data_IF_645441861667
#
_entry.id   IF_645441861667
#
_cell.length_a   1.000
_cell.length_b   1.000
_cell.length_c   1.000
_cell.angle_alpha   90.00
_cell.angle_beta   90.00
_cell.angle_gamma   90.00
#
_symmetry.space_group_name_H-M   'P 1'
#
loop_
_entity.id
_entity.type
_entity.pdbx_description
1 polymer ?
#
# COMPACT_ATOMS: atom_id res chain seq x y z
N UNK A 1 -24.03 18.07 6.47
CA UNK A 1 -24.12 16.70 5.71
C UNK A 1 -23.86 16.98 4.02
N UNK A 2 -25.55 17.79 4.18
CA UNK A 2 -25.15 17.86 2.39
C UNK A 2 -24.52 19.40 1.69
N UNK A 3 -24.17 19.93 2.74
CA UNK A 3 -22.99 21.28 2.23
C UNK A 3 -21.63 20.69 2.43
N UNK A 4 -21.36 20.09 3.02
CA UNK A 4 -20.22 19.15 2.84
C UNK A 4 -19.61 18.49 1.41
N UNK A 5 -20.49 17.98 1.29
CA UNK A 5 -20.27 16.91 0.33
C UNK A 5 -20.69 17.72 -1.20
N UNK A 6 -21.14 18.95 -1.24
CA UNK A 6 -21.32 19.87 -2.17
C UNK A 6 -20.09 20.85 -2.09
N UNK A 7 -19.29 20.78 -1.08
CA UNK A 7 -18.33 21.38 -1.16
C UNK A 7 -16.78 20.40 -1.51
N UNK A 8 -17.11 19.53 -1.26
CA UNK A 8 -16.40 18.17 -1.62
C UNK A 8 -16.23 17.76 -3.14
N UNK A 9 -17.33 17.53 -3.52
CA UNK A 9 -17.56 17.06 -5.01
C UNK A 9 -16.83 18.95 -5.98
N UNK A 10 -17.04 19.97 -5.30
CA UNK A 10 -16.55 21.30 -6.33
C UNK A 10 -15.59 21.22 -6.21
N UNK A 11 -14.74 21.00 -5.06
CA UNK A 11 -13.16 20.84 -4.80
C UNK A 11 -12.56 19.62 -5.60
N UNK A 12 -12.97 18.66 -6.07
CA UNK A 12 -12.90 17.47 -6.74
C UNK A 12 -12.98 17.87 -8.27
N UNK A 13 -13.92 18.54 -8.91
CA UNK A 13 -14.45 18.62 -10.06
C UNK A 13 -13.39 20.23 -10.30
N UNK A 14 -13.47 20.96 -9.09
CA UNK A 14 -12.37 22.14 -9.24
C UNK A 14 -10.92 21.73 -9.58
N UNK A 15 -10.31 20.65 -8.69
CA UNK A 15 -8.85 20.03 -9.13
C UNK A 15 -8.67 19.43 -10.22
N UNK A 16 -9.61 18.83 -11.06
CA UNK A 16 -10.01 18.21 -12.31
C UNK A 16 -9.81 19.07 -13.32
N UNK A 17 -10.57 20.14 -13.57
CA UNK A 17 -10.93 21.29 -14.37
C UNK A 17 -9.44 22.25 -14.40
N UNK A 18 -8.41 21.92 -13.16
CA UNK A 18 -7.65 23.03 -13.20
C UNK A 18 -6.38 22.43 -13.75
N UNK A 19 -6.32 21.19 -14.09
CA UNK A 19 -5.88 20.21 -15.30
C UNK A 19 -5.33 20.79 -16.73
N UNK A 20 -7.41 21.30 -16.63
CA UNK A 20 -7.19 22.25 -18.26
C UNK A 20 -6.96 23.79 -17.97
N UNK A 21 -6.79 23.91 -16.93
CA UNK A 21 -6.67 25.89 -16.63
C UNK A 21 -8.08 26.88 -16.55
N UNK A 22 -8.68 25.68 -16.44
CA UNK A 22 -10.60 26.10 -16.17
C UNK A 22 -10.82 25.98 -14.77
N UNK A 23 -10.49 24.74 -14.21
CA UNK A 23 -11.01 24.68 -12.38
C UNK A 23 -10.57 25.50 -11.73
N UNK A 24 -9.56 26.80 -11.97
CA UNK A 24 -8.86 27.42 -10.54
C UNK A 24 -10.33 28.21 -9.73
N UNK A 25 -11.17 29.11 -10.96
CA UNK A 25 -12.45 29.25 -9.84
C UNK A 25 -13.50 28.39 -9.29
N UNK A 26 -13.91 27.60 -10.35
CA UNK A 26 -14.31 26.60 -9.05
C UNK A 26 -13.46 26.05 -7.57
N UNK A 27 -12.30 25.54 -8.07
CA UNK A 27 -11.06 25.53 -6.74
C UNK A 27 -10.88 26.59 -5.71
N UNK A 28 -11.14 27.90 -6.38
CA UNK A 28 -11.34 29.20 -5.32
C UNK A 28 -12.60 29.13 -4.43
N UNK A 29 -14.06 28.57 -5.19
CA UNK A 29 -15.14 28.71 -4.58
C UNK A 29 -15.14 27.54 -3.55
N UNK A 30 -14.55 26.48 -4.08
CA UNK A 30 -14.54 25.68 -2.66
C UNK A 30 -13.80 25.56 -2.04
N UNK A 31 -12.81 26.18 -2.13
CA UNK A 31 -11.60 26.71 -0.73
C UNK A 31 -12.30 27.96 0.11
N UNK A 32 -13.09 28.83 -0.50
CA UNK A 32 -13.73 29.80 0.53
C UNK A 32 -14.71 29.14 1.30
N UNK A 33 -15.34 27.84 0.64
CA UNK A 33 -16.41 26.69 1.40
C UNK A 33 -15.82 25.86 2.34
N UNK A 34 -14.94 25.48 2.33
CA UNK A 34 -13.85 24.41 2.87
C UNK A 34 -13.57 25.34 4.24
N UNK A 35 -13.01 26.79 4.09
CA UNK A 35 -12.48 27.31 5.26
C UNK A 35 -13.64 27.87 6.02
N UNK A 36 -14.40 28.44 5.52
CA UNK A 36 -16.00 28.53 6.07
C UNK A 36 -16.33 27.12 7.17
N UNK A 37 -16.76 25.93 6.21
CA UNK A 37 -17.03 25.19 7.32
C UNK A 37 -15.91 24.23 7.88
N UNK A 38 -14.71 24.36 8.04
CA UNK A 38 -13.40 24.29 8.97
C UNK A 38 -13.53 25.26 9.88
N UNK A 39 -13.74 26.49 9.81
CA UNK A 39 -14.09 27.57 10.82
C UNK A 39 -14.78 27.22 11.92
N UNK A 40 -15.92 26.35 11.21
CA UNK A 40 -17.40 26.20 12.31
C UNK A 40 -17.15 25.21 12.98
N UNK A 41 -16.65 23.79 12.37
CA UNK A 41 -16.92 22.16 13.07
C UNK A 41 -15.84 21.59 13.05
N UNK A 42 -14.02 22.23 12.57
CA UNK A 42 -12.91 21.66 12.61
C UNK A 42 -12.41 20.84 12.55
N UNK A 43 -13.60 19.71 11.51
CA UNK A 43 -13.77 18.38 11.10
C UNK A 43 -12.57 18.10 9.76
N UNK A 44 -11.86 16.60 10.11
CA UNK A 44 -10.50 16.36 9.06
C UNK A 44 -10.93 16.77 7.61
N UNK A 45 -13.16 16.09 7.65
CA UNK A 45 -13.38 16.48 5.84
C UNK A 45 -13.86 17.71 5.48
N UNK A 46 -13.95 18.69 6.60
CA UNK A 46 -12.81 19.86 5.82
C UNK A 46 -11.80 20.45 5.72
N UNK A 47 -11.15 19.92 6.33
CA UNK A 47 -9.12 20.25 5.98
C UNK A 47 -8.70 19.41 4.51
N UNK A 48 -9.58 18.19 4.42
CA UNK A 48 -9.40 17.37 3.07
C UNK A 48 -10.40 18.88 2.26
N UNK A 49 -11.18 19.03 2.11
CA UNK A 49 -12.16 19.98 1.06
C UNK A 49 -10.83 21.30 1.10
N UNK A 50 -10.41 21.76 1.81
CA UNK A 50 -9.30 22.91 1.75
C UNK A 50 -8.34 22.77 1.32
N UNK A 51 -7.56 20.90 1.41
CA UNK A 51 -6.11 20.53 0.75
C UNK A 51 -6.50 20.63 -0.66
N UNK A 52 -7.64 19.74 -1.03
CA UNK A 52 -7.96 19.56 -2.35
C UNK A 52 -8.27 21.15 -3.20
N UNK A 53 -9.05 21.56 -3.04
CA UNK A 53 -9.73 23.16 -3.61
C UNK A 53 -8.23 23.88 -3.85
N UNK A 54 -6.93 23.98 -2.37
CA UNK A 54 -5.79 24.48 -2.23
C UNK A 54 -4.84 24.27 -3.41
N UNK A 55 -4.59 23.17 -4.05
CA UNK A 55 -4.68 22.06 -4.87
C UNK A 55 -4.37 23.06 -6.29
N UNK A 56 -5.95 22.53 -6.13
CA UNK A 56 -6.80 22.98 -7.45
C UNK A 56 -6.13 24.64 -8.10
N UNK A 57 -6.15 25.50 -6.77
CA UNK A 57 -5.95 26.67 -7.20
C UNK A 57 -4.43 26.92 -7.37
N UNK A 58 -3.57 26.23 -7.04
CA UNK A 58 -2.01 26.36 -6.68
C UNK A 58 -1.55 25.45 -8.32
N UNK A 59 -2.02 24.59 -8.87
CA UNK A 59 -1.51 24.19 -9.85
C UNK A 59 -1.83 24.74 -11.59
N UNK A 60 -2.64 25.48 -11.71
CA UNK A 60 -2.61 26.45 -12.86
C UNK A 60 -1.52 27.18 -12.75
N UNK A 61 -1.29 28.30 -11.09
CA UNK A 61 0.27 29.41 -11.18
C UNK A 61 1.33 28.34 -11.67
N UNK A 62 1.58 26.86 -10.64
CA UNK A 62 2.44 26.17 -10.75
C UNK A 62 2.99 25.99 -12.15
N UNK A 63 2.10 25.31 -13.53
CA UNK A 63 2.20 25.10 -14.88
C UNK A 63 2.41 26.53 -15.71
N UNK A 64 1.76 27.51 -15.12
CA UNK A 64 2.25 29.16 -15.84
C UNK A 64 3.51 29.34 -15.36
N UNK A 65 3.85 29.04 -13.86
CA UNK A 65 5.43 29.33 -13.74
C UNK A 65 6.70 28.32 -14.47
N UNK A 66 6.15 27.42 -14.47
CA UNK A 66 6.91 25.85 -15.54
C UNK A 66 7.17 26.40 -17.05
N UNK A 67 5.86 27.24 -17.56
CA UNK A 67 6.11 27.41 -19.17
C UNK A 67 6.12 28.93 -19.20
N UNK A 68 6.39 29.96 -18.20
CA UNK A 68 6.54 30.96 -18.64
C UNK A 68 7.78 31.96 -17.53
N UNK A 69 8.30 30.80 -16.72
CA UNK A 69 8.42 31.55 -14.96
C UNK A 69 7.66 32.92 -14.54
N UNK A 70 8.41 34.09 -14.28
CA UNK A 70 8.09 34.91 -13.95
C UNK A 70 7.79 36.31 -15.06
N UNK A 71 8.12 35.47 -16.57
CA UNK A 71 7.90 36.58 -17.27
C UNK A 71 5.99 36.47 -17.94
N UNK A 72 5.68 37.59 -18.42
CA UNK A 72 4.59 37.35 -19.64
C UNK A 72 4.59 36.45 -20.77
N UNK A 73 3.41 36.27 -20.79
CA UNK A 73 3.07 34.83 -22.28
C UNK A 73 3.78 35.79 -23.49
N UNK A 74 4.98 34.89 -24.05
CA UNK A 74 5.13 35.31 -25.59
C UNK A 74 4.99 34.80 -26.62
N UNK A 75 5.00 35.22 -27.99
CA UNK A 75 4.48 34.35 -29.23
C UNK A 75 5.76 33.54 -29.15
N UNK A 76 6.01 32.08 -29.48
CA UNK A 76 6.83 31.20 -29.39
C UNK A 76 6.99 30.94 -31.34
N UNK A 77 5.80 31.81 -32.02
CA UNK A 77 6.25 31.90 -33.79
C UNK A 77 5.20 30.53 -33.84
N UNK A 78 4.82 29.33 -32.97
CA UNK A 78 3.88 28.31 -33.32
C UNK A 78 2.60 28.89 -33.84
N UNK A 79 2.13 30.20 -33.33
CA UNK A 79 0.58 30.73 -33.73
C UNK A 79 -0.59 29.80 -32.67
N UNK A 80 0.16 29.64 -31.28
CA UNK A 80 -0.75 28.81 -30.13
C UNK A 80 -1.09 29.91 -29.42
N UNK A 81 -2.25 29.41 -28.91
CA UNK A 81 -2.71 29.81 -27.89
C UNK A 81 -2.04 30.46 -26.49
N UNK A 82 -1.93 30.89 -25.70
CA UNK A 82 -1.05 30.85 -24.63
C UNK A 82 -1.17 29.79 -23.66
N UNK A 83 -2.46 29.68 -23.29
CA UNK A 83 -3.37 28.66 -22.70
C UNK A 83 -3.06 27.02 -23.15
N UNK A 84 -2.67 27.07 -24.64
CA UNK A 84 -2.21 25.53 -25.08
C UNK A 84 -1.04 25.31 -25.09
N UNK A 85 -0.19 26.30 -24.96
CA UNK A 85 1.84 26.57 -24.94
C UNK A 85 1.98 26.02 -23.34
N UNK A 86 1.39 26.56 -22.16
CA UNK A 86 0.93 26.24 -20.98
C UNK A 86 0.68 24.43 -20.96
N UNK A 87 -0.50 24.11 -21.42
CA UNK A 87 -0.72 22.82 -21.56
C UNK A 87 0.43 21.47 -22.25
N UNK A 88 0.42 21.77 -23.59
CA UNK A 88 1.63 21.26 -24.36
C UNK A 88 3.11 21.20 -23.84
N UNK A 89 3.75 22.37 -22.66
CA UNK A 89 4.65 22.45 -21.82
C UNK A 89 4.78 21.19 -20.81
N UNK A 90 3.83 21.80 -20.22
CA UNK A 90 3.56 20.63 -18.84
C UNK A 90 3.28 19.16 -19.32
N UNK A 91 2.77 19.24 -20.13
CA UNK A 91 2.32 17.22 -20.11
C UNK A 91 3.18 16.75 -20.99
N UNK A 92 4.28 17.55 -21.95
CA UNK A 92 4.92 16.99 -22.38
C UNK A 92 6.38 16.61 -21.53
N UNK A 93 6.45 17.59 -20.50
CA UNK A 93 7.26 17.87 -19.14
C UNK A 93 7.27 16.20 -18.80
N UNK A 94 5.66 15.63 -18.66
CA UNK A 94 5.43 14.28 -18.03
C UNK A 94 5.55 13.35 -18.99
N UNK A 95 6.28 13.48 -20.15
CA UNK A 95 6.24 12.22 -21.10
C UNK A 95 4.74 12.34 -21.86
N UNK A 96 3.95 12.92 -21.66
CA UNK A 96 2.26 12.81 -22.65
C UNK A 96 2.47 13.78 -23.39
N UNK A 97 2.33 12.86 -24.66
CA UNK A 97 2.07 14.14 -25.64
C UNK A 97 0.98 14.41 -26.04
N UNK A 98 0.16 15.31 -25.44
CA UNK A 98 -1.54 15.48 -25.39
C UNK A 98 -1.36 15.43 -26.88
N UNK A 99 -1.02 16.67 -28.01
CA UNK A 99 -1.42 17.04 -28.61
C UNK A 99 -0.63 16.38 -30.36
N UNK A 100 0.12 15.75 -30.39
CA UNK A 100 0.85 15.50 -31.34
C UNK A 100 2.28 16.16 -32.07
N UNK A 101 2.93 15.42 -32.35
CA UNK A 101 4.11 16.07 -33.07
C UNK A 101 3.31 16.60 -34.90
N UNK A 102 2.60 17.98 -34.91
CA UNK A 102 2.50 18.25 -36.05
C UNK A 102 3.81 18.41 -36.90
N UNK A 103 3.71 17.37 -38.07
CA UNK A 103 4.40 17.53 -39.23
C UNK A 103 5.07 19.20 -39.24
N UNK A 104 6.13 19.89 -39.18
CA UNK A 104 6.57 21.25 -39.93
C UNK A 104 6.57 20.81 -41.44
N UNK A 105 5.48 21.47 -42.09
CA UNK A 105 5.06 21.97 -43.27
C UNK A 105 6.56 22.99 -43.59
N UNK A 106 7.41 22.43 -44.79
CA UNK A 106 8.43 23.04 -44.92
C UNK A 106 7.90 24.39 -45.17
N UNK A 107 9.53 25.45 -45.16
CA UNK A 107 9.88 26.94 -45.30
C UNK A 107 11.17 27.03 -45.79
N UNK A 108 11.96 26.70 -46.46
CA UNK A 108 12.97 26.25 -46.93
C UNK A 108 14.14 27.88 -46.24
N UNK A 109 15.34 27.40 -46.02
CA UNK A 109 15.88 28.25 -46.91
C UNK A 109 17.39 27.69 -46.40
N UNK A 110 18.40 26.53 -47.12
CA UNK A 110 19.81 26.28 -46.95
C UNK A 110 20.50 27.51 -47.25
N UNK A 111 21.89 27.76 -46.83
CA UNK A 111 23.14 27.16 -47.92
C UNK A 111 24.14 26.10 -47.61
N UNK A 112 24.02 25.25 -47.74
CA UNK A 112 25.18 24.24 -48.62
C UNK A 112 26.45 25.06 -48.12
N UNK A 113 27.46 24.06 -47.37
CA UNK A 113 29.15 23.60 -47.32
C UNK A 113 29.47 22.18 -46.81
N UNK A 114 29.88 21.46 -48.18
CA UNK A 114 30.49 19.86 -48.28
C UNK A 114 31.29 19.58 -47.21
N UNK A 115 31.56 17.80 -47.67
CA UNK A 115 31.71 16.65 -46.88
C UNK A 115 33.28 16.26 -46.54
N UNK A 116 32.75 15.72 -45.36
CA UNK A 116 34.27 14.50 -44.86
C UNK A 116 33.57 13.38 -44.65
N UNK A 117 34.37 12.38 -45.23
CA UNK A 117 34.08 11.51 -45.60
C UNK A 117 34.29 10.42 -44.17
N UNK A 118 33.38 9.56 -43.64
CA UNK A 118 34.20 7.81 -43.11
C UNK A 118 32.92 6.72 -43.42
N UNK A 119 32.82 6.00 -44.19
CA UNK A 119 32.36 4.51 -44.09
C UNK A 119 32.82 4.45 -42.64
N UNK A 120 31.34 3.22 -41.97
CA UNK A 120 31.32 2.26 -43.09
C UNK A 120 30.25 1.05 -41.65
N UNK A 121 29.29 0.67 -42.73
CA UNK A 121 29.04 -0.73 -42.52
C UNK A 121 28.40 -1.27 -40.86
N UNK A 122 27.33 -1.46 -40.88
CA UNK A 122 26.60 -2.41 -40.98
C UNK A 122 24.75 -2.69 -40.87
N UNK A 123 23.87 -2.93 -41.49
CA UNK A 123 22.56 -3.94 -41.72
C UNK A 123 22.75 -4.30 -40.35
N UNK A 124 20.99 -5.14 -40.59
CA UNK A 124 19.84 -5.29 -41.05
C UNK A 124 18.68 -5.48 -40.44
N UNK A 125 18.09 -5.37 -41.50
CA UNK A 125 16.59 -5.19 -41.01
C UNK A 125 15.75 -6.71 -40.42
N UNK A 126 14.28 -6.29 -40.01
CA UNK A 126 13.21 -6.16 -40.50
C UNK A 126 12.82 -7.28 -40.92
N UNK A 127 11.41 -7.66 -40.27
CA UNK A 127 10.03 -8.63 -40.27
C UNK A 127 10.24 -9.94 -39.90
N UNK A 128 9.42 -10.55 -38.84
CA UNK A 128 8.08 -11.15 -39.37
C UNK A 128 6.81 -10.71 -38.35
N UNK A 129 6.02 -10.33 -39.29
CA UNK A 129 4.43 -9.63 -38.53
C UNK A 129 3.94 -11.54 -39.36
N UNK A 130 2.73 -12.16 -38.07
CA UNK A 130 1.55 -12.41 -38.26
C UNK A 130 1.28 -13.59 -37.58
N UNK A 131 0.08 -13.07 -37.16
CA UNK A 131 -0.94 -14.21 -36.56
C UNK A 131 -1.14 -15.62 -35.78
N UNK A 132 -1.64 -15.50 -34.92
CA UNK A 132 -2.66 -16.63 -34.66
C UNK A 132 -3.68 -16.03 -33.53
N UNK A 133 -4.73 -15.52 -34.27
CA UNK A 133 -6.11 -15.11 -33.52
C UNK A 133 -7.13 -16.48 -33.57
N UNK A 134 -7.44 -17.37 -32.31
CA UNK A 134 -8.57 -17.89 -31.83
C UNK A 134 -9.46 -17.91 -30.64
N UNK A 135 -10.64 -17.71 -31.26
CA UNK A 135 -11.65 -17.46 -30.63
C UNK A 135 -12.29 -18.64 -30.33
N UNK A 136 -13.10 -18.60 -28.31
CA UNK A 136 -13.29 -19.58 -27.88
C UNK A 136 -14.87 -18.94 -27.21
N UNK A 137 -16.00 -19.02 -27.25
CA UNK A 137 -17.21 -18.63 -27.18
C UNK A 137 -18.00 -19.59 -26.06
N UNK A 138 -18.51 -18.52 -24.73
CA UNK A 138 -19.52 -19.11 -24.17
C UNK A 138 -20.50 -19.91 -24.30
N UNK A 139 -20.70 -21.12 -22.99
CA UNK A 139 -21.80 -21.51 -23.25
C UNK A 139 -22.81 -21.70 -21.46
N UNK A 140 -23.95 -21.08 -20.99
CA UNK A 140 -24.43 -20.98 -20.34
C UNK A 140 -25.22 -22.21 -20.38
N UNK A 141 -26.36 -22.34 -19.09
CA UNK A 141 -27.39 -23.20 -18.86
C UNK A 141 -27.35 -24.59 -18.15
N UNK A 142 -28.10 -25.15 -17.19
CA UNK A 142 -28.94 -24.64 -16.83
C UNK A 142 -29.31 -25.66 -15.10
N UNK A 143 -30.29 -25.28 -14.49
CA UNK A 143 -30.68 -25.91 -13.17
C UNK A 143 -31.14 -27.53 -13.50
N UNK A 144 -30.97 -28.20 -12.63
CA UNK A 144 -32.11 -28.84 -12.02
C UNK A 144 -30.97 -29.83 -10.75
N UNK A 145 -32.23 -29.77 -9.83
CA UNK A 145 -32.94 -30.71 -8.93
C UNK A 145 -31.74 -32.19 -7.71
N UNK A 146 -31.53 -31.42 -6.80
CA UNK A 146 -31.18 -32.56 -5.72
C UNK A 146 -32.29 -33.47 -5.78
N UNK A 147 -32.10 -34.70 -5.00
CA UNK A 147 -31.52 -35.35 -3.95
C UNK A 147 -30.87 -36.87 -3.81
N UNK A 148 -30.18 -36.55 -2.76
CA UNK A 148 -30.12 -37.46 -1.51
C UNK A 148 -28.93 -37.48 -0.89
N UNK A 149 -28.95 -37.80 0.47
CA UNK A 149 -28.05 -37.86 1.42
C UNK A 149 -27.65 -39.31 1.21
N UNK A 150 -26.36 -39.54 1.19
CA UNK A 150 -25.57 -40.65 1.54
C UNK A 150 -24.51 -39.67 2.49
N UNK A 151 -24.52 -40.65 3.56
CA UNK A 151 -24.05 -40.71 4.67
C UNK A 151 -22.63 -41.07 4.33
N UNK A 152 -21.71 -40.37 4.67
CA UNK A 152 -20.13 -40.49 4.43
C UNK A 152 -19.23 -39.20 4.09
N UNK A 153 -19.66 -37.91 4.29
CA UNK A 153 -18.66 -36.77 3.94
C UNK A 153 -18.03 -36.64 5.00
N UNK A 154 -17.29 -36.55 5.22
CA UNK A 154 -15.86 -36.31 6.71
C UNK A 154 -15.96 -34.53 5.93
N UNK A 155 -16.67 -34.15 5.10
CA UNK A 155 -16.65 -33.04 4.78
C UNK A 155 -17.64 -32.56 4.87
N UNK A 156 -17.89 -31.30 5.73
CA UNK A 156 -19.31 -30.58 6.09
C UNK A 156 -19.58 -29.55 5.01
N UNK A 157 -20.25 -29.87 4.23
CA UNK A 157 -20.63 -28.43 2.85
C UNK A 157 -20.42 -27.46 3.61
N UNK A 158 -20.35 -26.10 3.21
CA UNK A 158 -20.45 -24.89 3.60
C UNK A 158 -21.59 -24.66 3.94
N UNK A 159 -22.06 -24.90 3.39
CA UNK A 159 -24.16 -24.72 3.74
C UNK A 159 -24.76 -25.15 4.22
N UNK A 160 -24.30 -26.10 5.20
CA UNK A 160 -24.89 -26.99 6.56
C UNK A 160 -24.41 -25.93 7.54
N UNK A 161 -23.49 -24.87 7.34
CA UNK A 161 -23.95 -24.02 8.56
C UNK A 161 -24.63 -23.44 8.97
N UNK A 162 -25.39 -23.54 9.90
CA UNK A 162 -26.37 -22.55 10.03
C UNK A 162 -25.74 -20.66 10.55
N UNK A 163 -26.98 -20.36 9.29
CA UNK A 163 -26.40 -18.69 9.47
C UNK A 163 -26.70 -18.05 10.92
N UNK A 164 -27.14 -18.97 12.19
CA UNK A 164 -27.27 -18.32 13.39
C UNK A 164 -25.32 -18.36 14.13
N UNK A 165 -24.55 -19.02 13.54
CA UNK A 165 -23.38 -19.51 14.22
C UNK A 165 -21.82 -18.76 13.68
N UNK A 166 -22.42 -18.35 12.31
CA UNK A 166 -21.28 -17.97 11.79
C UNK A 166 -20.28 -16.21 12.09
N UNK A 167 -21.32 -15.64 13.14
CA UNK A 167 -20.69 -14.91 13.69
C UNK A 167 -20.51 -14.56 14.91
N UNK A 168 -20.42 -16.03 16.09
CA UNK A 168 -20.11 -16.12 17.04
C UNK A 168 -18.85 -16.07 18.06
N UNK A 169 -17.94 -15.94 17.25
CA UNK A 169 -16.28 -15.89 17.77
C UNK A 169 -15.69 -17.00 17.89
N UNK A 170 -15.06 -17.94 17.15
CA UNK A 170 -13.58 -18.83 17.34
C UNK A 170 -13.88 -19.57 16.03
N UNK A 171 -13.15 -20.68 15.98
CA UNK A 171 -12.22 -21.51 14.55
C UNK A 171 -14.26 -21.52 13.56
N UNK A 172 -15.11 -21.59 13.62
CA UNK A 172 -16.29 -21.76 12.98
C UNK A 172 -16.91 -19.92 12.30
N UNK A 173 -16.40 -19.66 12.65
CA UNK A 173 -16.60 -17.66 12.39
C UNK A 173 -15.27 -17.24 11.93
N UNK A 174 -15.94 -15.81 10.65
CA UNK A 174 -14.76 -15.28 10.08
C UNK A 174 -14.96 -14.07 10.67
N UNK A 175 -13.35 -13.55 10.23
CA UNK A 175 -13.40 -12.56 11.37
C UNK A 175 -14.08 -10.92 10.77
N UNK A 176 -14.52 -10.31 11.97
CA UNK A 176 -14.62 -8.57 10.76
C UNK A 176 -13.25 -7.82 10.14
N UNK A 177 -12.72 -8.12 9.17
CA UNK A 177 -11.86 -7.01 8.28
C UNK A 177 -12.79 -5.65 7.77
N UNK A 178 -12.17 -4.45 7.58
CA UNK A 178 -12.47 -3.27 7.38
C UNK A 178 -10.87 -3.03 6.24
N UNK A 179 -10.47 -3.78 5.38
CA UNK A 179 -9.90 -3.42 4.54
C UNK A 179 -9.73 -2.38 3.89
N UNK A 180 -10.85 -1.72 4.05
CA UNK A 180 -11.53 -0.38 3.20
C UNK A 180 -10.97 0.98 4.30
N UNK A 181 -10.37 0.81 5.56
CA UNK A 181 -10.25 1.65 6.34
C UNK A 181 -9.01 2.71 6.00
N UNK A 182 -9.28 3.64 6.18
CA UNK A 182 -8.53 4.94 5.34
C UNK A 182 -7.11 4.86 6.38
N UNK A 183 -6.43 5.03 5.62
CA UNK A 183 -4.89 5.14 6.53
C UNK A 183 -4.02 6.18 5.71
N UNK A 184 -3.10 6.58 6.10
CA UNK A 184 -2.03 7.39 5.36
C UNK A 184 -0.65 7.58 6.37
N UNK A 185 0.11 7.80 6.24
CA UNK A 185 1.79 7.66 6.71
C UNK A 185 2.64 7.81 5.28
N UNK A 186 4.09 8.74 5.95
CA UNK A 186 5.27 8.69 5.31
C UNK A 186 5.94 7.43 5.27
N UNK A 187 6.36 6.71 4.03
CA UNK A 187 7.41 5.53 3.99
C UNK A 187 8.47 6.62 3.28
N UNK A 188 9.85 5.71 4.48
CA UNK A 188 11.34 6.37 3.87
C UNK A 188 11.81 6.02 2.60
N UNK A 189 12.48 6.66 1.82
CA UNK A 189 12.93 6.41 0.25
C UNK A 189 13.36 4.85 0.47
N UNK A 190 13.55 4.48 -0.24
CA UNK A 190 13.54 3.14 -0.89
C UNK A 190 12.49 1.99 0.08
N UNK A 191 11.64 2.28 0.85
CA UNK A 191 10.80 1.33 1.35
C UNK A 191 9.19 1.47 0.53
N UNK A 192 8.96 0.16 0.12
CA UNK A 192 7.55 -0.13 -0.92
C UNK A 192 6.43 -0.03 0.68
N UNK A 193 5.07 0.25 -0.26
CA UNK A 193 4.00 -1.01 1.00
C UNK A 193 3.41 -1.97 -0.15
N UNK A 194 3.56 -3.06 0.30
CA UNK A 194 3.26 -4.31 -0.66
C UNK A 194 1.57 -4.54 -0.39
N UNK A 195 1.68 -4.51 1.01
CA UNK A 195 -0.38 -4.83 1.04
C UNK A 195 -0.63 -4.35 2.81
N UNK A 196 -1.72 -3.38 3.21
CA UNK A 196 -2.04 -2.83 4.10
C UNK A 196 -3.37 -4.05 4.69
N UNK A 197 -3.46 -4.30 5.47
CA UNK A 197 -4.95 -4.80 6.20
C UNK A 197 -5.32 -4.11 7.60
N UNK A 198 -7.16 -4.46 7.71
CA UNK A 198 -7.23 -3.88 9.41
C UNK A 198 -8.20 -5.19 10.12
N UNK A 199 -6.76 -5.29 10.78
CA UNK A 199 -8.14 -6.79 11.78
C UNK A 199 -8.73 -6.32 12.65
N UNK A 200 -9.96 -6.65 12.79
CA UNK A 200 -11.04 -6.25 14.25
C UNK A 200 -10.80 -7.32 15.00
N UNK A 201 -11.21 -7.59 16.17
CA UNK A 201 -10.85 -8.36 17.22
C UNK A 201 -12.25 -8.06 17.92
N UNK A 202 -13.00 -9.12 19.14
CA UNK A 202 -13.35 -8.49 20.46
C UNK A 202 -12.78 -7.27 21.41
N UNK A 203 -11.45 -7.78 21.02
CA UNK A 203 -10.55 -7.63 22.12
C UNK A 203 -9.32 -6.24 21.50
N UNK A 204 -9.15 -5.69 20.50
CA UNK A 204 -7.98 -5.44 19.71
C UNK A 204 -8.47 -4.70 18.73
N UNK A 205 -8.22 -3.54 18.00
CA UNK A 205 -7.96 -2.86 16.36
C UNK A 205 -6.73 -3.10 15.85
N UNK A 206 -6.34 -4.02 15.18
CA UNK A 206 -5.12 -4.12 14.38
C UNK A 206 -4.89 -3.47 12.77
N UNK A 207 -4.40 -2.12 12.57
CA UNK A 207 -3.43 -1.91 11.31
C UNK A 207 -2.51 -2.80 11.38
N UNK A 208 -2.08 -3.70 10.18
CA UNK A 208 -0.95 -4.44 9.83
C UNK A 208 -0.94 -3.60 8.38
N UNK A 209 0.32 -3.84 8.59
CA UNK A 209 1.46 -3.44 7.01
C UNK A 209 2.39 -3.92 7.04
N UNK A 210 2.61 -4.60 5.21
CA UNK A 210 3.76 -6.01 4.88
C UNK A 210 4.23 -4.67 3.73
N UNK A 211 5.59 -4.46 4.42
CA UNK A 211 6.77 -3.94 3.81
C UNK A 211 8.17 -4.30 2.85
N UNK A 212 8.22 -3.80 1.84
CA UNK A 212 9.42 -4.36 1.50
C UNK A 212 10.27 -3.14 1.98
N UNK A 213 11.77 -4.03 1.91
CA UNK A 213 12.97 -2.73 1.91
C UNK A 213 13.19 -2.82 0.75
N UNK A 214 13.42 -1.71 0.02
CA UNK A 214 14.42 -1.42 -1.44
C UNK A 214 15.91 -0.08 -1.37
N UNK A 215 16.11 -0.29 -0.24
CA UNK A 215 17.25 0.73 0.07
C UNK A 215 18.57 0.86 -0.66
N UNK A 216 18.60 -0.74 -0.87
CA UNK A 216 20.15 -1.28 -1.43
C UNK A 216 21.05 -1.49 0.27
N UNK A 217 20.38 -1.43 1.45
CA UNK A 217 20.88 -1.62 2.30
C UNK A 217 20.72 -2.71 3.69
N UNK A 218 21.32 -3.27 4.68
CA UNK A 218 20.55 -3.84 5.46
C UNK A 218 20.16 -2.34 6.67
N UNK A 219 18.83 -2.36 7.22
CA UNK A 219 18.49 -1.33 7.47
C UNK A 219 16.97 -1.65 8.72
N UNK A 220 17.32 -1.10 10.50
CA UNK A 220 16.28 -1.25 10.92
C UNK A 220 15.17 -0.40 11.08
N UNK A 221 13.75 -0.88 11.16
CA UNK A 221 12.50 0.19 10.79
C UNK A 221 12.00 0.48 12.19
N UNK A 222 11.61 1.24 12.37
CA UNK A 222 10.86 1.59 13.55
C UNK A 222 9.12 2.44 13.03
N UNK A 223 8.29 2.10 13.65
CA UNK A 223 7.10 2.66 13.04
C UNK A 223 6.03 2.79 14.08
N UNK A 224 5.62 4.19 13.97
CA UNK A 224 4.66 4.73 15.22
C UNK A 224 3.14 4.98 14.25
N UNK A 225 2.41 4.01 15.05
CA UNK A 225 0.76 3.77 14.73
C UNK A 225 0.05 4.86 15.97
N UNK A 226 -0.75 5.57 14.97
CA UNK A 226 -1.77 6.62 15.33
C UNK A 226 -3.24 6.29 15.55
N UNK A 227 -4.16 5.94 16.57
CA UNK A 227 -5.44 5.76 16.32
C UNK A 227 -6.16 7.15 16.79
N UNK A 228 -7.20 7.13 15.08
CA UNK A 228 -7.46 8.88 15.52
C UNK A 228 -9.37 8.22 15.45
N UNK A 229 -10.11 9.09 16.13
CA UNK A 229 -11.63 9.28 16.14
C UNK A 229 -11.95 9.93 15.19
N UNK A 230 -12.74 10.60 14.68
CA UNK A 230 -13.67 10.91 13.62
C UNK A 230 -13.59 12.92 13.14
N UNK A 231 -13.17 13.09 14.73
CA UNK A 231 -12.55 14.72 14.42
C UNK A 231 -10.74 14.87 13.92
N UNK A 232 -10.16 13.47 13.78
CA UNK A 232 -8.89 13.16 13.71
C UNK A 232 -7.74 13.65 14.96
N UNK A 233 -8.65 13.54 16.29
CA UNK A 233 -7.86 13.32 17.66
C UNK A 233 -7.06 12.05 17.81
N UNK A 234 -6.12 12.10 18.15
CA UNK A 234 -4.91 10.98 18.89
C UNK A 234 -5.77 10.32 20.33
N UNK A 235 -6.50 8.98 19.82
CA UNK A 235 -7.07 8.23 20.56
C UNK A 235 -5.84 7.23 21.05
N UNK A 236 -4.74 6.64 20.79
CA UNK A 236 -4.01 5.74 21.23
C UNK A 236 -2.71 5.74 19.91
N UNK A 237 -1.66 5.21 20.95
CA UNK A 237 -0.33 4.97 19.97
C UNK A 237 -0.22 3.70 20.01
N UNK A 238 0.76 3.04 19.36
CA UNK A 238 1.30 1.78 19.47
C UNK A 238 2.43 1.87 18.69
N UNK A 239 4.01 2.11 19.59
CA UNK A 239 5.05 1.64 18.19
C UNK A 239 5.70 0.39 18.42
N UNK A 240 6.09 0.34 17.19
CA UNK A 240 6.79 -1.14 16.88
C UNK A 240 8.19 -0.69 16.33
N UNK A 241 9.20 -2.02 16.31
CA UNK A 241 10.76 -1.64 15.50
C UNK A 241 10.59 -3.34 15.03
N UNK A 242 11.60 -3.16 14.10
CA UNK A 242 11.34 -4.56 12.97
C UNK A 242 13.14 -4.50 13.27
N UNK A 243 13.74 -5.22 13.34
CA UNK A 243 15.60 -5.54 13.79
C UNK A 243 15.64 -6.05 12.04
N UNK A 244 17.40 -5.76 11.66
CA UNK A 244 18.00 -5.92 10.95
C UNK A 244 17.12 -6.81 9.37
N UNK A 245 16.47 -5.78 8.72
CA UNK A 245 15.89 -6.13 7.47
C UNK A 245 16.90 -5.88 6.18
N UNK A 246 16.93 -6.99 5.70
CA UNK A 246 17.86 -6.81 4.19
C UNK A 246 17.00 -6.37 3.31
N UNK A 247 18.05 -5.75 1.91
CA UNK A 247 17.20 -5.11 0.82
C UNK A 247 16.92 -6.43 -0.09
N UNK A 248 15.62 -5.71 -0.73
CA UNK A 248 14.38 -7.19 -0.99
C UNK A 248 13.44 -7.43 0.21
N UNK A 249 13.88 -7.97 1.48
CA UNK A 249 13.69 -8.32 2.37
C UNK A 249 12.23 -7.80 2.34
N UNK A 250 10.98 -8.62 3.21
CA UNK A 250 9.52 -8.04 3.03
C UNK A 250 9.50 -8.57 4.64
N UNK A 251 8.92 -7.09 5.56
CA UNK A 251 8.74 -7.40 6.48
C UNK A 251 7.75 -7.00 7.10
N UNK A 252 7.37 -7.14 7.90
CA UNK A 252 5.37 -7.07 8.70
C UNK A 252 5.38 -5.79 9.96
N UNK A 253 4.69 -4.74 10.29
CA UNK A 253 4.36 -4.41 11.28
C UNK A 253 2.77 -4.30 11.69
N UNK A 254 2.96 -4.53 12.22
CA UNK A 254 1.32 -4.59 13.19
C UNK A 254 1.13 -3.59 14.17
N UNK A 255 0.50 -2.65 14.17
CA UNK A 255 0.01 -1.96 15.38
C UNK A 255 -1.48 -2.61 16.12
N UNK A 256 -1.35 -2.56 17.68
CA UNK A 256 -2.11 -3.49 18.33
C UNK A 256 -2.41 -2.15 19.18
N UNK A 257 -3.33 -2.17 19.06
CA UNK A 257 -4.61 -0.78 19.92
C UNK A 257 -5.80 -1.53 20.35
N UNK A 258 -5.40 -1.65 21.94
CA UNK A 258 -6.90 -2.58 22.83
C UNK A 258 -8.14 -1.85 22.71
N UNK A 259 -8.88 -2.10 22.68
CA UNK A 259 -10.54 -1.30 22.79
C UNK A 259 -10.53 -0.95 24.10
N UNK A 260 -10.30 -1.80 25.20
CA UNK A 260 -10.48 -0.59 26.57
C UNK A 260 -9.10 0.75 26.47
N UNK A 261 -8.26 0.26 25.98
CA UNK A 261 -7.09 1.72 26.09
C UNK A 261 -7.77 2.78 25.18
N UNK A 262 -8.65 2.23 23.98
CA UNK A 262 -9.55 2.91 23.10
C UNK A 262 -10.83 3.82 24.29
N UNK A 263 -11.09 3.35 25.09
CA UNK A 263 -12.17 3.76 25.59
C UNK A 263 -13.35 3.20 25.21
N UNK A 264 -13.43 1.40 24.66
CA UNK A 264 -14.11 1.10 23.88
C UNK A 264 -14.59 2.30 22.74
N UNK A 265 -14.10 3.09 21.88
CA UNK A 265 -14.17 3.48 20.32
C UNK A 265 -13.47 2.69 19.82
N UNK A 266 -14.21 2.30 18.49
CA UNK A 266 -13.15 1.93 17.28
C UNK A 266 -12.71 3.30 16.76
N UNK A 267 -11.69 3.47 16.37
CA UNK A 267 -10.54 4.11 15.28
C UNK A 267 -11.58 4.77 14.43
N UNK A 268 -11.87 6.07 13.94
CA UNK A 268 -12.40 6.34 12.65
C UNK A 268 -10.94 5.72 11.26
N UNK A 269 -9.70 5.89 11.72
CA UNK A 269 -8.74 5.88 10.76
C UNK A 269 -7.40 5.72 12.00
N UNK A 270 -6.61 5.35 10.92
CA UNK A 270 -5.26 5.00 11.49
C UNK A 270 -3.71 6.29 10.68
N UNK A 271 -3.34 6.59 11.65
CA UNK A 271 -1.86 7.40 10.92
C UNK A 271 -0.29 6.23 10.87
N UNK A 272 0.34 6.13 10.27
CA UNK A 272 1.70 5.68 10.50
C UNK A 272 2.81 6.56 10.20
N UNK A 273 4.05 6.15 10.79
CA UNK A 273 5.13 7.05 10.32
C UNK A 273 5.88 6.12 10.73
N UNK A 274 6.83 6.20 9.84
CA UNK A 274 8.09 4.74 9.62
C UNK A 274 9.60 6.06 9.64
N UNK A 275 9.85 5.55 9.86
CA UNK A 275 11.67 5.67 10.13
C UNK A 275 12.77 4.65 9.84
N UNK A 276 13.80 4.90 9.69
CA UNK A 276 14.96 4.07 8.90
C UNK A 276 16.19 3.95 9.99
N UNK A 277 16.53 3.13 10.67
CA UNK A 277 18.14 3.21 10.82
C UNK A 277 18.84 2.17 10.76
N UNK A 278 20.47 2.57 11.03
CA UNK A 278 21.32 1.47 10.77
C UNK A 278 20.91 0.74 12.24
N UNK A 279 21.20 -1.14 11.90
CA UNK A 279 20.82 -1.89 12.97
C UNK A 279 21.77 -1.69 14.04
N UNK A 280 21.88 -2.27 14.93
CA UNK A 280 22.45 -2.47 16.27
C UNK A 280 22.83 -4.05 16.50
N UNK A 281 22.56 -4.84 15.72
CA UNK A 281 22.56 -6.12 15.59
C UNK A 281 22.70 -6.68 14.28
N UNK A 282 23.86 -7.79 14.21
CA UNK A 282 24.23 -8.40 13.26
C UNK A 282 23.11 -9.31 12.55
N UNK A 283 23.05 -9.12 11.17
CA UNK A 283 22.26 -10.28 10.62
C UNK A 283 22.29 -12.00 10.80
N UNK A 284 21.72 -12.44 10.67
CA UNK A 284 21.64 -13.49 10.59
C UNK A 284 21.26 -14.85 10.19
N UNK A 285 20.06 -14.08 9.40
CA UNK A 285 19.29 -15.12 8.32
C UNK A 285 19.82 -16.03 8.02
N UNK A 286 20.84 -16.32 7.43
CA UNK A 286 21.24 -17.30 6.10
C UNK A 286 22.20 -18.03 6.92
N UNK A 287 21.99 -17.61 8.51
CA UNK A 287 22.28 -18.82 9.65
C UNK A 287 20.63 -19.51 10.40
N UNK A 288 19.87 -18.98 10.07
CA UNK A 288 18.80 -19.88 10.56
C UNK A 288 18.07 -20.19 9.51
N UNK A 289 17.15 -21.20 9.59
CA UNK A 289 16.10 -21.94 9.03
C UNK A 289 15.10 -21.86 9.30
N UNK A 290 13.82 -21.05 8.96
CA UNK A 290 12.47 -20.95 10.06
C UNK A 290 11.36 -22.23 8.69
N UNK A 291 10.73 -21.99 9.52
CA UNK A 291 9.58 -23.22 8.80
C UNK A 291 8.07 -23.15 9.41
N UNK A 292 7.61 -23.20 8.87
CA UNK A 292 5.85 -22.57 9.31
C UNK A 292 5.02 -24.27 8.35
N UNK A 293 4.49 -24.54 9.41
CA UNK A 293 3.36 -26.24 9.11
C UNK A 293 1.83 -25.60 9.81
N UNK A 294 0.70 -26.02 9.10
CA UNK A 294 -0.28 -25.43 9.55
C UNK A 294 -0.81 -27.01 10.39
N UNK A 295 -1.40 -26.98 11.57
CA UNK A 295 -2.38 -28.30 12.28
C UNK A 295 -3.41 -27.73 12.64
N UNK A 296 -4.35 -28.34 12.03
CA UNK A 296 -5.99 -27.76 12.56
C UNK A 296 -6.24 -26.06 12.03
N UNK A 297 -6.15 -25.20 13.46
CA UNK A 297 -6.44 -23.79 13.43
C UNK A 297 -5.61 -23.38 14.04
N UNK A 298 -4.02 -23.88 14.03
CA UNK A 298 -2.75 -23.53 14.65
C UNK A 298 -1.71 -23.54 13.55
N UNK A 299 -1.13 -22.45 13.53
CA UNK A 299 0.39 -22.18 13.03
C UNK A 299 1.45 -23.04 13.98
N UNK A 300 2.31 -23.54 13.24
CA UNK A 300 3.71 -23.95 14.48
C UNK A 300 4.83 -23.63 13.33
N UNK A 301 5.47 -22.75 14.27
CA UNK A 301 6.90 -21.98 13.70
C UNK A 301 8.13 -23.10 14.35
N UNK A 302 8.84 -23.03 13.37
CA UNK A 302 10.01 -23.87 13.55
C UNK A 302 11.17 -23.08 13.42
N UNK A 303 12.14 -22.64 14.30
CA UNK A 303 13.67 -21.80 13.76
C UNK A 303 14.44 -22.91 13.95
N UNK A 304 15.55 -22.72 13.16
CA UNK A 304 17.16 -24.11 13.90
C UNK A 304 17.99 -22.62 13.00
N UNK A 305 18.59 -22.76 14.71
CA UNK A 305 20.23 -22.45 14.49
C UNK A 305 21.18 -23.07 14.21
N UNK A 306 21.31 -22.47 12.71
CA UNK A 306 22.92 -23.27 12.53
C UNK A 306 24.29 -22.79 12.83
N UNK A 307 24.09 -21.83 13.20
CA UNK A 307 25.76 -21.02 14.04
C UNK A 307 26.15 -20.97 15.30
N UNK A 308 27.58 -20.86 15.39
CA UNK A 308 27.99 -20.96 17.01
C UNK A 308 27.65 -19.79 18.02
N UNK A 309 26.53 -19.10 17.59
CA UNK A 309 25.74 -17.66 18.26
C UNK A 309 24.58 -17.91 18.67
N UNK A 310 24.33 -17.19 19.52
CA UNK A 310 22.95 -16.58 19.85
C UNK A 310 21.81 -16.18 18.89
N UNK A 311 21.20 -16.38 18.32
CA UNK A 311 19.93 -15.49 17.94
C UNK A 311 18.82 -15.45 17.94
N UNK A 312 18.51 -14.53 17.87
CA UNK A 312 16.98 -14.19 17.89
C UNK A 312 16.53 -13.74 16.45
N UNK A 313 15.20 -14.75 16.56
CA UNK A 313 14.14 -15.21 15.54
C UNK A 313 12.91 -14.10 15.85
N UNK A 314 12.50 -12.86 15.18
CA UNK A 314 11.30 -12.39 15.27
C UNK A 314 10.75 -12.46 14.09
N UNK A 315 9.33 -13.18 13.91
CA UNK A 315 8.42 -13.49 12.81
C UNK A 315 6.85 -12.92 13.28
N UNK A 316 6.71 -12.59 12.11
CA UNK A 316 5.24 -12.44 11.95
C UNK A 316 4.53 -13.69 11.15
N UNK A 317 3.35 -14.27 11.85
CA UNK A 317 2.91 -15.28 11.00
C UNK A 317 1.05 -14.70 10.25
N UNK A 318 0.97 -14.73 9.79
CA UNK A 318 -0.13 -13.68 8.67
C UNK A 318 -1.08 -15.24 8.30
N UNK A 319 -2.70 -14.85 8.71
CA UNK A 319 -3.42 -16.26 8.35
C UNK A 319 -4.83 -15.40 7.79
N UNK A 320 -4.91 -16.35 6.88
CA UNK A 320 -5.56 -15.67 5.97
C UNK A 320 -7.03 -16.40 5.56
N UNK A 321 -8.09 -16.11 5.13
CA UNK A 321 -9.01 -16.70 4.81
C UNK A 321 -9.57 -16.35 2.91
N UNK A 322 -9.51 -16.84 2.19
CA UNK A 322 -8.79 -16.17 1.03
C UNK A 322 -7.95 -15.16 0.41
N UNK A 323 -8.90 -13.85 0.35
CA UNK A 323 -7.96 -12.41 0.33
C UNK A 323 -8.03 -11.86 1.65
N UNK A 324 -8.93 -12.34 2.32
CA UNK A 324 -9.17 -11.55 3.98
C UNK A 324 -8.44 -11.82 4.84
N UNK A 325 -6.97 -10.68 5.58
CA UNK A 325 -6.46 -11.44 6.54
C UNK A 325 -7.31 -11.34 8.06
N UNK A 326 -7.83 -12.84 8.96
CA UNK A 326 -7.87 -13.33 9.61
C UNK A 326 -7.62 -12.88 11.10
N UNK A 327 -5.95 -12.80 10.87
CA UNK A 327 -5.38 -13.33 11.70
C UNK A 327 -4.22 -12.82 11.95
N UNK A 328 -3.38 -11.93 12.70
CA UNK A 328 -1.87 -12.12 12.74
C UNK A 328 -1.41 -11.69 14.25
N UNK A 329 0.11 -13.06 14.20
CA UNK A 329 0.39 -13.43 15.18
C UNK A 329 2.13 -13.13 15.79
N UNK A 330 2.82 -12.50 16.34
CA UNK A 330 4.06 -12.24 16.42
C UNK A 330 4.39 -13.21 17.20
N UNK A 331 5.43 -13.98 16.50
CA UNK A 331 5.91 -15.44 16.97
C UNK A 331 7.44 -15.90 17.32
N UNK A 332 7.76 -15.55 18.65
CA UNK A 332 9.37 -15.72 18.64
C UNK A 332 9.51 -17.03 19.45
N UNK A 333 10.07 -18.16 18.64
CA UNK A 333 10.74 -19.27 18.91
C UNK A 333 11.80 -18.96 19.52
N UNK A 334 11.79 -19.90 20.89
CA UNK A 334 12.94 -19.75 21.66
C UNK A 334 13.05 -20.75 22.75
N UNK A 335 14.36 -20.90 22.92
CA UNK A 335 14.86 -22.46 23.78
C UNK A 335 14.35 -21.68 25.56
N UNK A 336 14.96 -22.81 26.32
CA UNK A 336 13.85 -22.27 27.94
C UNK A 336 15.07 -21.13 28.03
N UNK A 337 14.47 -20.11 28.95
CA UNK A 337 14.80 -19.03 29.48
C UNK A 337 15.46 -17.45 28.77
N UNK A 338 15.73 -17.56 27.65
CA UNK A 338 16.03 -16.23 26.73
C UNK A 338 15.23 -16.13 25.69
N UNK A 339 14.71 -15.32 25.28
CA UNK A 339 14.28 -14.79 24.11
C UNK A 339 15.30 -14.88 22.69
N UNK A 340 15.43 -16.07 22.82
CA UNK A 340 16.61 -16.59 21.69
C UNK A 340 16.69 -17.97 21.64
N UNK A 341 17.27 -18.32 20.53
CA UNK A 341 18.25 -19.54 19.69
C UNK A 341 19.35 -19.99 20.37
N UNK A 342 19.40 -20.94 21.18
CA UNK A 342 20.92 -21.19 21.55
C UNK A 342 22.04 -22.02 20.01
N UNK A 343 23.13 -21.89 20.04
CA UNK A 343 23.78 -22.25 19.19
C UNK A 343 23.24 -23.35 18.63
N UNK A 344 23.51 -24.28 17.44
CA UNK A 344 23.19 -25.88 16.87
C UNK A 344 21.74 -26.20 17.50
N UNK A 345 21.03 -25.87 18.03
CA UNK A 345 19.68 -25.70 18.52
C UNK A 345 18.68 -25.46 17.42
N UNK A 346 17.17 -25.99 17.72
CA UNK A 346 15.85 -25.47 16.96
C UNK A 346 14.98 -25.36 18.15
N UNK A 347 14.09 -24.61 17.83
CA UNK A 347 12.82 -24.26 18.73
C UNK A 347 12.03 -24.01 17.84
N UNK A 348 10.57 -24.69 18.47
CA UNK A 348 9.20 -24.12 17.91
C UNK A 348 8.50 -24.25 19.04
N UNK A 349 7.21 -23.14 18.79
CA UNK A 349 6.41 -22.07 18.80
C UNK A 349 4.86 -22.68 18.26
N UNK A 350 4.21 -22.72 18.97
CA UNK A 350 2.65 -22.83 18.48
C UNK A 350 1.94 -21.88 18.86
N UNK A 351 1.50 -21.01 18.14
CA UNK A 351 0.03 -19.82 17.29
C UNK A 351 -1.47 -20.75 16.93
N UNK A 352 -2.01 -20.41 17.78
CA UNK A 352 -3.76 -20.92 18.05
C UNK A 352 -4.46 -19.46 17.12
N UNK A 353 -4.76 -19.89 15.94
CA UNK A 353 -5.59 -18.81 15.49
C UNK A 353 -6.75 -18.75 16.00
N UNK A 354 -7.69 -17.35 15.90
CA UNK A 354 -9.02 -17.25 16.82
C UNK A 354 -10.28 -17.55 15.35
N UNK A 355 -9.40 -17.13 14.16
CA UNK A 355 -10.55 -17.62 13.09
C UNK A 355 -10.22 -19.12 11.99
N UNK A 356 -11.33 -19.04 11.13
CA UNK A 356 -10.86 -20.11 10.54
C UNK A 356 -10.14 -19.32 9.21
N UNK A 357 -8.81 -20.02 8.67
CA UNK A 357 -8.24 -19.39 8.14
C UNK A 357 -7.91 -21.00 6.66
N UNK A 358 -7.39 -20.51 5.53
CA UNK A 358 -7.22 -21.85 4.50
C UNK A 358 -5.22 -21.82 4.43
N UNK A 359 -4.73 -20.43 4.45
CA UNK A 359 -3.31 -20.43 4.27
C UNK A 359 -2.30 -19.63 5.29
N UNK A 360 -1.52 -19.28 5.77
CA UNK A 360 -0.46 -18.71 6.36
C UNK A 360 0.52 -18.19 6.18
N UNK A 361 1.16 -16.96 5.98
CA UNK A 361 2.06 -16.28 5.04
C UNK A 361 3.14 -15.94 6.49
N UNK A 362 4.50 -16.11 6.47
CA UNK A 362 5.43 -15.85 7.38
C UNK A 362 6.46 -15.52 6.87
N UNK A 363 6.31 -14.17 7.60
CA UNK A 363 7.56 -12.99 7.92
C UNK A 363 8.54 -13.18 8.94
N UNK A 364 9.80 -12.86 8.35
CA UNK A 364 10.99 -12.62 10.01
C UNK A 364 11.95 -12.51 9.41
N UNK A 365 12.39 -11.76 10.83
CA UNK A 365 13.88 -11.12 10.51
C UNK A 365 14.93 -12.31 11.44
N UNK A 366 15.98 -11.98 11.42
CA UNK A 366 16.82 -13.37 12.39
C UNK A 366 18.25 -12.34 12.46
N UNK A 367 18.96 -12.18 14.00
CA UNK A 367 19.57 -11.39 14.36
C UNK A 367 20.65 -12.04 15.46
N UNK A 368 21.56 -11.05 15.47
CA UNK A 368 22.40 -11.89 16.87
C UNK A 368 21.84 -11.45 18.06
N UNK A 369 21.78 -11.99 18.89
CA UNK A 369 21.39 -11.75 20.52
C UNK A 369 22.41 -10.98 20.68
N UNK A 370 22.57 -9.55 21.23
CA UNK A 370 23.67 -9.38 21.48
C UNK A 370 23.23 -8.61 23.35
N UNK A 371 23.89 -9.69 24.08
CA UNK A 371 23.69 -9.77 25.65
C UNK A 371 22.39 -9.17 26.27
N UNK A 372 21.69 -9.68 27.04
CA UNK A 372 20.95 -8.94 28.77
C UNK A 372 21.38 -8.75 29.48
#
# INVERSE_FOLDING_TARGET
>A
MHITIIALLLSILGLVTSLFLVGGLLSLAALGLGIYLFINDRTIAHARIIAISAAGVILPVIMYLNTYGLHLPYDDGSGRSPYYTILATNYANLGIDLFGKEKTVDGEKEPIVHPVESTDIEESLAKVKEKNSGKAQESASSDAQAPESSEGSIFESLDSIRKEDRNKGGIVSIAASDDDMPSYGGLPVGTLLIAQYFREDDHNCNPVLVLQNKTGDLVRYECRFIARDAEGEELAISEKTVEVVRDGALFVFEGRFDKRDLGGNIPDSYEFSITKRQPYEDDMADMVSVYTATEGASALLTAENKSDKKVKVDAYVLFFDGAELVDCMWMIPQNTDEVCLDPGSAATIKGDAYYRFDRVETFYTAYEAVGE
#
